data_IF_845291889298
#
_entry.id   IF_845291889298
#
_cell.length_a   1.000
_cell.length_b   1.000
_cell.length_c   1.000
_cell.angle_alpha   90.00
_cell.angle_beta   90.00
_cell.angle_gamma   90.00
#
_symmetry.space_group_name_H-M   'P 1'
#
loop_
_entity.id
_entity.type
_entity.pdbx_description
1 polymer ?
#
# COMPACT_ATOMS: atom_id res chain seq x y z
N UNK A 1 -5.81 9.02 -28.36
CA UNK A 1 -5.30 8.41 -27.31
C UNK A 1 -5.80 6.91 -27.40
N UNK A 2 -5.08 5.86 -27.82
CA UNK A 2 -5.48 4.20 -28.31
C UNK A 2 -5.27 3.98 -26.19
N UNK A 3 -6.12 3.64 -25.87
CA UNK A 3 -6.37 3.10 -24.08
C UNK A 3 -6.35 1.73 -24.84
N UNK A 4 -5.13 0.98 -24.17
CA UNK A 4 -4.59 -0.25 -24.72
C UNK A 4 -5.57 -0.93 -22.77
N UNK A 5 -6.51 -1.75 -23.31
CA UNK A 5 -6.85 -2.22 -22.10
C UNK A 5 -6.42 -3.31 -21.22
N UNK A 6 -5.83 -3.23 -20.23
CA UNK A 6 -5.36 -4.21 -19.58
C UNK A 6 -5.99 -5.31 -18.81
N UNK A 7 -6.77 -6.84 -19.07
CA UNK A 7 -7.18 -7.02 -18.53
C UNK A 7 -6.41 -8.06 -17.19
N UNK A 8 -6.45 -7.74 -15.32
CA UNK A 8 -5.89 -8.21 -14.83
C UNK A 8 -7.38 -9.44 -14.44
N UNK A 9 -6.28 -10.23 -13.84
CA UNK A 9 -7.12 -11.57 -13.18
C UNK A 9 -6.46 -11.57 -11.66
N UNK A 10 -7.77 -12.26 -10.71
CA UNK A 10 -6.87 -12.79 -9.49
C UNK A 10 -5.49 -13.05 -9.41
N UNK A 11 -5.33 -14.07 -10.15
CA UNK A 11 -3.76 -15.28 -10.17
C UNK A 11 -2.69 -14.03 -10.36
N UNK A 12 -2.80 -12.74 -11.22
CA UNK A 12 -2.42 -11.75 -11.60
C UNK A 12 -1.95 -10.80 -10.09
N UNK A 13 -3.48 -10.52 -9.35
CA UNK A 13 -3.30 -9.56 -7.89
C UNK A 13 -2.72 -10.38 -6.95
N UNK A 14 -3.15 -11.74 -6.83
CA UNK A 14 -1.73 -12.65 -6.00
C UNK A 14 -0.29 -12.69 -6.50
N UNK A 15 -0.14 -12.66 -7.34
CA UNK A 15 0.89 -12.76 -7.71
C UNK A 15 1.90 -11.80 -7.58
N UNK A 16 1.14 -10.57 -7.46
CA UNK A 16 2.02 -9.03 -7.96
C UNK A 16 1.72 -8.47 -5.95
N UNK A 17 1.18 -9.39 -5.45
CA UNK A 17 0.98 -8.78 -3.85
C UNK A 17 1.91 -9.42 -3.74
N UNK A 18 2.18 -10.81 -3.36
CA UNK A 18 3.44 -11.66 -3.51
C UNK A 18 4.57 -11.33 -3.63
N UNK A 19 4.58 -10.51 -5.00
CA UNK A 19 6.30 -10.62 -5.50
C UNK A 19 6.60 -8.52 -4.88
N UNK A 20 5.43 -8.12 -4.49
CA UNK A 20 5.96 -6.67 -3.73
C UNK A 20 5.83 -7.46 -2.37
N UNK A 21 5.52 -7.94 -1.44
CA UNK A 21 5.89 -8.44 -0.03
C UNK A 21 7.12 -8.88 0.18
N UNK A 22 7.29 -9.87 -0.82
CA UNK A 22 9.09 -10.22 -0.83
C UNK A 22 10.31 -8.80 -1.07
N UNK A 23 9.66 -8.00 -1.93
CA UNK A 23 10.71 -6.66 -2.37
C UNK A 23 10.85 -5.88 -1.16
N UNK A 24 9.73 -6.42 -0.44
CA UNK A 24 9.38 -4.81 1.04
C UNK A 24 9.72 -5.76 2.02
N UNK A 25 10.15 -6.96 2.76
CA UNK A 25 10.52 -7.78 3.12
C UNK A 25 12.24 -8.08 2.76
N UNK A 26 12.58 -7.31 1.55
CA UNK A 26 14.20 -7.10 1.29
C UNK A 26 14.84 -5.87 1.60
N UNK A 27 13.86 -4.78 2.10
CA UNK A 27 14.16 -3.44 2.73
C UNK A 27 14.55 -3.49 4.50
N UNK A 28 15.13 -2.76 5.04
CA UNK A 28 15.91 -2.37 6.41
C UNK A 28 14.41 -1.85 6.87
N UNK A 29 13.36 -2.10 6.93
CA UNK A 29 12.69 -0.85 7.35
C UNK A 29 11.48 -2.23 7.78
N UNK A 30 11.19 -1.84 9.51
CA UNK A 30 10.35 -2.64 9.73
C UNK A 30 8.72 -2.23 9.60
N UNK A 31 7.18 -2.66 9.59
CA UNK A 31 6.24 -1.84 9.82
C UNK A 31 5.07 -3.13 11.02
N UNK A 32 4.69 -1.56 11.12
CA UNK A 32 3.52 -2.36 12.33
C UNK A 32 2.22 -2.16 12.00
N UNK A 33 2.43 -1.68 10.92
CA UNK A 33 0.84 -1.17 10.51
C UNK A 33 0.54 -1.29 9.06
N UNK A 34 -0.35 -2.00 8.06
CA UNK A 34 -0.81 -1.05 6.46
C UNK A 34 -1.79 0.18 7.15
N UNK A 35 -1.90 0.83 6.17
CA UNK A 35 -2.25 2.31 5.79
C UNK A 35 -2.91 2.11 4.45
N UNK A 36 -4.09 2.68 4.31
CA UNK A 36 -4.74 2.17 2.77
C UNK A 36 -5.51 3.25 2.84
N UNK A 37 -6.03 3.44 1.19
CA UNK A 37 -7.77 4.69 1.51
C UNK A 37 -8.55 3.21 0.65
N UNK A 38 -9.60 3.90 1.04
CA UNK A 38 -10.90 3.15 0.26
C UNK A 38 -11.02 4.01 -1.31
N UNK A 39 -11.33 3.11 -2.38
CA UNK A 39 -11.47 1.86 -1.93
C UNK A 39 -10.43 0.85 -2.98
N UNK A 40 -9.55 1.75 -4.04
CA UNK A 40 -8.83 0.42 -4.70
C UNK A 40 -7.77 0.19 -3.63
N UNK A 41 -7.23 0.14 -2.85
CA UNK A 41 -5.77 0.06 -1.75
C UNK A 41 -6.41 -1.45 -0.97
N UNK A 42 -8.06 -1.44 -0.87
CA UNK A 42 -8.46 -2.68 0.10
C UNK A 42 -7.89 -4.08 0.48
N UNK A 43 -8.16 -4.15 -1.14
CA UNK A 43 -7.90 -6.01 -1.71
C UNK A 43 -6.17 -6.05 -1.16
N UNK A 44 -5.33 -5.09 -2.03
CA UNK A 44 -3.71 -5.26 -1.93
C UNK A 44 -3.46 -5.35 -0.75
N UNK A 45 -4.11 -4.28 0.31
CA UNK A 45 -3.74 -4.21 1.54
C UNK A 45 -3.70 -5.31 2.72
N UNK A 46 -5.36 -5.77 2.12
CA UNK A 46 -5.47 -7.59 3.37
C UNK A 46 -4.60 -8.34 2.60
N UNK A 47 -4.19 -8.51 1.31
CA UNK A 47 -3.01 -9.24 1.07
C UNK A 47 -1.90 -9.32 1.36
N UNK A 48 -0.84 -7.95 1.43
CA UNK A 48 -0.26 -8.12 1.99
C UNK A 48 0.09 -7.89 3.20
N UNK A 49 -0.86 -7.49 4.28
CA UNK A 49 -0.92 -7.67 5.48
C UNK A 49 -0.82 -9.05 5.84
N UNK A 50 -1.76 -10.41 4.75
CA UNK A 50 -1.54 -11.65 5.32
C UNK A 50 0.06 -12.22 4.99
N UNK A 51 0.36 -11.66 3.43
CA UNK A 51 1.82 -12.38 3.42
C UNK A 51 3.23 -11.68 4.37
N UNK A 52 2.98 -10.74 4.61
CA UNK A 52 4.12 -9.56 5.80
C UNK A 52 3.57 -10.33 7.40
N UNK A 53 2.66 -10.68 7.67
CA UNK A 53 2.36 -10.93 9.25
C UNK A 53 2.07 -10.06 9.72
N UNK A 54 1.14 -8.93 9.19
CA UNK A 54 0.45 -7.64 9.87
C UNK A 54 -0.83 -7.78 10.37
N UNK A 55 -1.10 -7.66 11.60
CA UNK A 55 -2.74 -7.42 11.79
C UNK A 55 -3.19 -6.52 11.58
N UNK A 56 -3.05 -5.24 11.66
CA UNK A 56 -2.82 -3.96 11.97
C UNK A 56 -3.19 -3.39 10.50
N UNK A 57 -4.56 -2.82 10.12
CA UNK A 57 -4.98 -2.10 8.81
C UNK A 57 -5.88 -0.88 9.06
N UNK A 58 -4.97 0.34 8.74
CA UNK A 58 -5.76 1.09 8.74
C UNK A 58 -6.62 1.96 7.73
N UNK A 59 -7.57 2.31 7.79
CA UNK A 59 -8.58 2.66 6.29
C UNK A 59 -9.19 4.10 6.52
N UNK A 60 -8.75 4.83 5.96
CA UNK A 60 -8.91 6.17 5.76
C UNK A 60 -8.76 6.90 6.88
N UNK A 61 -7.93 6.70 7.49
CA UNK A 61 -7.14 7.84 8.75
C UNK A 61 -6.45 8.86 8.36
N UNK A 62 -7.23 9.70 8.89
CA UNK A 62 -6.42 11.43 9.14
C UNK A 62 -5.06 11.86 9.72
N UNK A 63 -4.76 10.14 10.72
CA UNK A 63 -3.55 10.24 11.01
C UNK A 63 -3.21 9.21 10.55
N UNK A 64 -1.34 8.85 10.25
CA UNK A 64 -1.28 7.65 9.80
C UNK A 64 0.49 7.44 10.82
N UNK A 65 0.45 6.69 11.09
CA UNK A 65 1.72 6.11 11.71
C UNK A 65 3.08 6.05 11.32
N UNK A 66 4.04 6.84 11.48
CA UNK A 66 5.23 6.72 10.61
C UNK A 66 5.85 5.29 10.10
N UNK A 67 5.52 4.40 11.14
CA UNK A 67 6.17 3.07 10.88
C UNK A 67 4.92 1.93 9.93
N UNK A 68 3.99 2.85 9.15
CA UNK A 68 3.19 2.34 8.65
C UNK A 68 3.06 2.13 7.24
N UNK A 69 3.10 0.74 6.70
CA UNK A 69 3.38 0.85 5.19
C UNK A 69 1.86 1.00 4.42
N UNK A 70 2.01 2.64 3.85
CA UNK A 70 0.82 3.15 2.94
C UNK A 70 0.68 2.20 1.32
N UNK A 71 -0.29 1.55 1.24
CA UNK A 71 -1.05 1.02 0.22
C UNK A 71 -2.54 1.28 -0.39
N UNK A 72 -1.60 1.04 -1.94
CA UNK A 72 -3.03 1.61 -3.23
C UNK A 72 -2.46 0.49 -4.22
N UNK A 73 -3.42 0.53 -4.76
CA UNK A 73 -3.55 -0.20 -6.56
C UNK A 73 -3.09 0.09 -7.47
N UNK A 74 -3.16 1.37 -7.66
CA UNK A 74 -2.13 2.07 -8.28
C UNK A 74 -1.49 3.16 -8.09
N UNK A 75 -0.26 3.43 -8.54
CA UNK A 75 0.27 5.01 -8.03
C UNK A 75 0.68 5.64 -9.55
N UNK A 76 -0.56 6.23 -10.24
CA UNK A 76 -0.47 6.87 -11.61
C UNK A 76 -0.21 8.39 -11.31
N UNK A 77 -0.79 9.66 -11.51
CA UNK A 77 -0.31 11.09 -10.91
C UNK A 77 0.64 11.10 -9.47
N UNK A 78 -0.06 10.40 -8.87
CA UNK A 78 0.53 10.68 -7.33
C UNK A 78 0.17 11.57 -6.43
N UNK A 79 -1.33 11.88 -7.22
CA UNK A 79 -1.99 12.97 -6.19
C UNK A 79 -2.89 12.42 -4.89
N UNK A 80 -2.97 11.00 -4.95
CA UNK A 80 -3.43 10.56 -3.66
C UNK A 80 -2.20 10.48 -2.59
N UNK A 81 -0.75 9.94 -3.01
CA UNK A 81 0.07 9.63 -2.23
C UNK A 81 0.39 11.41 -1.74
N UNK A 82 0.16 12.35 -2.43
CA UNK A 82 0.88 13.16 -1.83
C UNK A 82 -0.46 14.04 -1.16
N UNK A 83 -1.44 13.39 -0.78
CA UNK A 83 -3.09 13.82 -0.12
C UNK A 83 -2.74 13.30 1.24
N UNK A 84 -1.90 11.96 1.23
CA UNK A 84 -1.98 11.28 2.49
C UNK A 84 -0.33 11.45 3.08
N UNK A 85 0.88 12.11 2.41
CA UNK A 85 1.90 12.66 3.63
C UNK A 85 1.70 13.54 4.23
N UNK A 86 0.98 14.34 3.92
CA UNK A 86 0.81 15.31 5.62
C UNK A 86 -0.07 15.02 6.58
N UNK A 87 -0.48 13.37 6.64
CA UNK A 87 -1.37 12.70 7.63
C UNK A 87 -0.42 12.08 8.37
N UNK A 88 0.99 11.66 7.78
CA UNK A 88 1.90 10.87 8.50
C UNK A 88 2.48 11.64 9.50
N UNK A 89 2.25 11.13 10.88
CA UNK A 89 2.79 11.87 12.14
C UNK A 89 4.39 12.13 12.44
N UNK A 90 4.96 11.93 11.51
CA UNK A 90 6.45 12.23 11.63
C UNK A 90 7.03 11.88 10.28
N UNK A 91 7.04 13.01 9.50
CA UNK A 91 7.07 12.50 8.18
C UNK A 91 9.19 12.63 7.90
N UNK A 92 9.53 12.70 8.95
CA UNK A 92 11.00 12.53 9.02
C UNK A 92 11.58 11.25 8.55
N UNK A 93 10.91 10.04 8.87
CA UNK A 93 11.12 8.90 8.56
C UNK A 93 10.43 8.53 7.32
N UNK A 94 9.85 8.74 6.39
CA UNK A 94 8.90 8.46 5.36
C UNK A 94 10.04 8.66 4.15
N UNK A 95 10.78 7.52 3.96
CA UNK A 95 11.35 7.24 2.72
C UNK A 95 11.53 5.58 2.60
#
# INVERSE_FOLDING_TARGET
MNDSLQNITWVDVERLTKLLSKKISQTSNEFSSISTISRGGLVPARLLADHMGIDTILVDKNKIPSDSLFVDDIYDSGKTFKKIIPKVTSPSNFV
#
